data_IF_525020683065
#
_entry.id   IF_525020683065
#
_cell.length_a   1.000
_cell.length_b   1.000
_cell.length_c   1.000
_cell.angle_alpha   90.00
_cell.angle_beta   90.00
_cell.angle_gamma   90.00
#
_symmetry.space_group_name_H-M   'P 1'
#
loop_
_entity.id
_entity.type
_entity.pdbx_description
1 polymer ?
#
# COMPACT_ATOMS: atom_id res chain seq x y z
N UNK A 1 -11.34 3.27 13.54
CA UNK A 1 -10.74 4.38 12.81
C UNK A 1 -11.97 4.10 11.94
N UNK A 2 -12.72 5.39 11.29
CA UNK A 2 -13.41 5.80 10.41
C UNK A 2 -12.75 5.69 8.95
N UNK A 3 -12.80 4.68 8.38
CA UNK A 3 -11.86 4.32 6.96
C UNK A 3 -13.11 4.51 5.77
N UNK A 4 -12.78 4.88 4.54
CA UNK A 4 -13.66 4.54 3.41
C UNK A 4 -13.47 3.44 3.08
N UNK A 5 -15.10 2.42 2.50
CA UNK A 5 -15.19 0.99 2.50
C UNK A 5 -14.06 0.20 1.47
N UNK A 6 -13.60 1.21 0.37
CA UNK A 6 -12.78 0.84 -0.77
C UNK A 6 -11.41 0.90 0.13
N UNK A 7 -11.31 1.39 1.00
CA UNK A 7 -9.88 1.77 1.87
C UNK A 7 -9.91 0.52 2.06
N UNK A 8 -10.76 -0.17 3.20
CA UNK A 8 -10.47 -1.33 4.00
C UNK A 8 -10.40 -2.55 3.28
N UNK A 9 -10.62 -2.83 2.24
CA UNK A 9 -10.29 -4.12 1.76
C UNK A 9 -8.83 -3.89 1.31
N UNK A 10 -8.04 -3.28 1.72
CA UNK A 10 -6.67 -3.63 1.93
C UNK A 10 -6.55 -5.21 2.55
N UNK A 11 -7.40 -4.75 3.88
CA UNK A 11 -7.08 -6.15 4.75
C UNK A 11 -7.74 -7.55 4.10
N UNK A 12 -8.54 -7.63 3.18
CA UNK A 12 -9.30 -8.84 2.54
C UNK A 12 -7.61 -9.35 1.87
N UNK A 13 -6.95 -8.75 1.50
CA UNK A 13 -5.92 -9.02 0.79
C UNK A 13 -4.99 -9.38 1.76
N UNK A 14 -4.39 -8.27 2.65
CA UNK A 14 -3.13 -8.54 3.34
C UNK A 14 -3.40 -9.84 4.15
N UNK A 15 -4.59 -9.98 4.78
CA UNK A 15 -4.89 -11.50 5.73
C UNK A 15 -3.95 -11.13 6.76
N UNK A 16 -3.71 -10.44 7.59
CA UNK A 16 -2.56 -10.49 8.65
C UNK A 16 -2.94 -11.06 9.40
N UNK A 17 -1.74 -12.18 10.12
CA UNK A 17 -1.81 -13.00 11.17
C UNK A 17 -1.19 -12.48 12.29
N UNK A 18 -1.35 -12.92 13.69
CA UNK A 18 -0.69 -12.71 15.03
C UNK A 18 0.29 -13.17 14.77
N UNK A 19 1.69 -12.49 15.06
CA UNK A 19 2.78 -13.34 15.26
C UNK A 19 4.07 -12.86 13.67
N UNK A 20 3.00 -12.26 12.96
CA UNK A 20 3.97 -11.83 12.11
C UNK A 20 4.89 -11.00 12.03
N UNK A 21 5.66 -10.38 11.43
CA UNK A 21 6.34 -9.39 10.94
C UNK A 21 5.57 -8.70 9.52
N UNK A 22 5.16 -7.25 10.07
CA UNK A 22 4.21 -6.44 8.15
C UNK A 22 4.50 -5.15 8.89
N UNK A 23 4.93 -4.86 7.70
CA UNK A 23 5.20 -3.59 7.34
C UNK A 23 4.04 -3.10 6.46
N UNK A 24 3.81 -1.72 6.87
CA UNK A 24 2.88 -0.54 6.04
C UNK A 24 3.38 0.62 5.95
N UNK A 25 4.26 0.31 4.29
CA UNK A 25 4.31 1.38 3.81
C UNK A 25 3.86 2.59 3.29
N UNK A 26 4.10 3.20 3.47
CA UNK A 26 3.28 4.89 3.06
C UNK A 26 2.16 5.23 4.09
N UNK A 27 2.33 4.78 5.36
CA UNK A 27 1.65 4.43 6.18
C UNK A 27 0.73 5.72 6.94
N UNK A 28 1.19 6.86 6.62
CA UNK A 28 0.06 8.33 7.33
C UNK A 28 -1.15 8.07 6.68
N UNK A 29 -1.95 8.79 7.19
CA UNK A 29 -2.57 9.26 8.12
C UNK A 29 -2.40 7.84 9.08
N UNK A 30 -2.16 6.74 9.30
CA UNK A 30 -2.06 5.34 9.91
C UNK A 30 -3.93 4.76 9.70
N UNK A 31 -4.03 4.87 8.95
CA UNK A 31 -6.10 4.10 9.55
C UNK A 31 -5.41 2.94 9.14
N UNK A 32 -4.76 2.56 7.94
CA UNK A 32 -4.43 1.39 7.65
C UNK A 32 -3.47 0.10 9.01
N UNK A 33 -2.47 1.17 8.84
CA UNK A 33 -1.71 0.77 10.68
C UNK A 33 -2.48 -0.18 11.39
N UNK A 34 -3.20 0.63 11.80
CA UNK A 34 -4.53 0.58 13.09
C UNK A 34 -5.39 -0.75 12.70
N UNK A 35 -6.16 -0.47 11.55
CA UNK A 35 -6.86 -1.71 10.89
C UNK A 35 -5.70 -3.00 10.65
N UNK A 36 -4.75 -3.19 10.36
CA UNK A 36 -3.80 -4.48 10.50
C UNK A 36 -3.88 -5.02 11.86
N UNK A 37 -3.93 -3.74 13.01
CA UNK A 37 -3.44 -4.01 14.41
C UNK A 37 -4.92 -4.58 14.85
N UNK A 38 -5.95 -4.22 14.42
CA UNK A 38 -7.04 -4.97 14.86
C UNK A 38 -7.48 -5.90 14.85
N UNK A 39 -7.11 -6.29 13.34
CA UNK A 39 -7.63 -7.64 13.03
C UNK A 39 -6.29 -8.60 13.33
N UNK A 40 -4.92 -8.02 13.51
CA UNK A 40 -3.95 -9.02 14.36
C UNK A 40 -3.20 -8.24 15.37
N UNK A 41 -3.91 -8.04 16.53
CA UNK A 41 -3.36 -7.60 17.64
C UNK A 41 -2.00 -7.62 18.25
N UNK A 42 -1.54 -9.19 17.85
CA UNK A 42 -0.54 -9.56 18.07
C UNK A 42 0.74 -9.57 17.11
N UNK A 43 0.65 -9.08 16.22
CA UNK A 43 1.68 -8.64 15.21
C UNK A 43 2.35 -7.52 15.19
N UNK A 44 3.32 -8.03 14.70
CA UNK A 44 4.62 -6.87 14.69
C UNK A 44 4.72 -6.30 13.55
N UNK A 45 3.91 -4.89 13.70
CA UNK A 45 3.76 -3.84 13.18
C UNK A 45 4.46 -2.71 12.63
N UNK A 46 5.19 -2.32 11.99
CA UNK A 46 6.06 -1.54 11.46
C UNK A 46 5.55 -0.32 10.52
N UNK A 47 5.20 0.72 10.44
CA UNK A 47 4.31 1.85 9.65
C UNK A 47 5.42 2.75 9.80
N UNK A 48 6.11 2.92 8.10
CA UNK A 48 7.07 3.94 7.73
C UNK A 48 6.69 5.24 6.62
N UNK A 49 6.30 6.14 6.75
CA UNK A 49 6.03 7.47 5.86
C UNK A 49 7.46 7.78 5.27
N UNK A 50 7.37 8.77 4.67
CA UNK A 50 8.50 9.71 4.09
C UNK A 50 8.35 11.00 5.23
N UNK A 51 7.03 11.86 5.03
CA UNK A 51 6.46 12.86 5.68
C UNK A 51 6.50 12.84 7.29
N UNK A 52 7.54 13.10 7.71
CA UNK A 52 7.76 13.62 9.50
C UNK A 52 6.24 13.76 9.88
N UNK A 53 6.08 14.81 8.98
CA UNK A 53 4.47 15.37 9.55
C UNK A 53 3.57 14.92 9.74
N UNK A 54 3.49 13.46 9.00
CA UNK A 54 1.85 12.91 8.81
C UNK A 54 2.14 12.03 9.58
N UNK A 55 3.63 11.68 10.19
CA UNK A 55 3.71 10.65 11.23
C UNK A 55 3.38 10.77 12.58
N UNK A 56 3.19 12.12 12.88
CA UNK A 56 2.53 12.69 14.18
C UNK A 56 1.01 12.01 14.30
N UNK A 57 -0.11 12.03 13.17
CA UNK A 57 -1.34 11.64 12.64
C UNK A 57 -1.17 9.82 13.33
N UNK A 58 -0.26 9.31 12.75
CA UNK A 58 0.15 7.82 13.55
C UNK A 58 0.04 7.26 14.17
N UNK A 59 1.14 8.31 15.42
CA UNK A 59 1.68 8.59 16.61
C UNK A 59 -0.26 8.96 17.45
N UNK A 60 -1.07 10.12 16.97
CA UNK A 60 -2.25 10.31 17.74
C UNK A 60 -3.31 9.14 17.45
N UNK A 61 -3.13 8.37 16.30
CA UNK A 61 -4.31 7.18 15.92
C UNK A 61 -4.02 6.18 16.89
N UNK A 62 -2.43 5.64 17.17
CA UNK A 62 -2.15 4.40 17.79
C UNK A 62 -2.47 4.93 19.43
N UNK A 63 -2.05 6.32 19.68
CA UNK A 63 -2.05 6.25 21.70
C UNK A 63 -3.96 6.42 21.95
N UNK A 64 -4.67 7.25 20.45
CA UNK A 64 -6.75 7.37 20.96
C UNK A 64 -6.84 5.69 20.74
N UNK A 65 -5.98 4.86 20.32
CA UNK A 65 -6.75 3.27 20.35
C UNK A 65 -5.77 2.36 21.18
N UNK A 66 -4.92 2.53 21.84
CA UNK A 66 -4.24 2.39 22.98
C UNK A 66 -3.41 1.32 22.15
N UNK A 67 -3.35 1.54 20.83
CA UNK A 67 -2.28 0.05 19.93
C UNK A 67 -0.47 0.48 19.92
N UNK A 68 -0.23 -0.13 19.40
CA UNK A 68 1.22 -0.12 19.03
C UNK A 68 2.00 -0.62 17.92
N UNK A 69 2.99 0.46 17.40
CA UNK A 69 3.47 0.27 16.56
C UNK A 69 4.52 0.73 16.16
N UNK A 70 5.64 0.05 15.69
CA UNK A 70 6.92 0.49 15.27
C UNK A 70 6.98 1.78 13.97
N UNK A 71 6.83 3.29 14.64
CA UNK A 71 6.87 4.39 13.56
C UNK A 71 7.74 4.66 13.32
N UNK A 72 8.21 4.92 12.28
CA UNK A 72 9.53 5.38 11.38
C UNK A 72 9.54 6.15 10.61
N UNK A 73 10.19 7.13 9.89
CA UNK A 73 10.33 7.85 9.21
C UNK A 73 11.40 7.36 7.67
N UNK A 74 10.95 7.70 6.66
CA UNK A 74 11.75 6.69 5.53
C UNK A 74 11.52 6.92 4.33
N UNK A 75 12.26 6.08 3.22
CA UNK A 75 11.95 6.59 1.84
C UNK A 75 11.75 5.79 1.53
N UNK A 76 10.70 5.03 0.77
CA UNK A 76 10.10 3.77 0.52
C UNK A 76 11.11 3.06 -0.44
N UNK A 77 11.99 3.76 -0.98
CA UNK A 77 12.89 3.42 -2.32
C UNK A 77 14.51 3.01 -1.50
N UNK A 78 14.58 3.41 0.00
CA UNK A 78 15.69 3.30 0.73
C UNK A 78 15.28 2.32 1.75
N UNK A 79 15.05 1.38 1.68
CA UNK A 79 14.61 0.24 2.92
C UNK A 79 15.54 0.48 4.07
N UNK A 80 16.95 0.18 3.16
CA UNK A 80 17.88 -0.31 4.23
C UNK A 80 18.68 1.10 5.64
N UNK A 81 17.67 1.69 4.92
CA UNK A 81 18.29 3.24 5.91
C UNK A 81 17.16 3.28 7.48
N UNK A 82 16.61 2.50 7.37
CA UNK A 82 15.15 2.33 8.27
C UNK A 82 14.87 1.12 8.69
N UNK A 83 15.21 -0.03 7.93
CA UNK A 83 14.64 -1.69 7.98
C UNK A 83 16.11 -2.28 8.35
N UNK A 84 16.95 -2.24 7.86
CA UNK A 84 18.22 -2.40 7.77
C UNK A 84 17.96 -3.78 6.35
N UNK A 85 18.44 -5.43 7.51
CA UNK A 85 17.77 -6.51 6.44
C UNK A 85 16.71 -7.27 6.92
N UNK A 86 16.26 -6.32 7.61
CA UNK A 86 14.69 -6.72 7.82
C UNK A 86 13.83 -7.39 6.96
N UNK A 87 13.29 -8.69 7.52
CA UNK A 87 12.04 -9.22 6.05
C UNK A 87 10.88 -9.66 7.19
N UNK A 88 9.99 -9.30 6.12
CA UNK A 88 8.46 -9.13 6.55
C UNK A 88 7.80 -10.24 6.26
N UNK A 89 6.70 -10.54 7.24
CA UNK A 89 6.33 -12.06 6.26
C UNK A 89 4.91 -11.14 5.64
N UNK A 90 4.40 -9.98 5.78
CA UNK A 90 3.65 -9.35 4.94
C UNK A 90 3.90 -8.00 4.84
N UNK A 91 3.62 -7.17 3.33
CA UNK A 91 3.96 -5.95 2.96
C UNK A 91 2.90 -5.53 2.64
N UNK A 92 2.18 -4.36 3.14
CA UNK A 92 1.23 -3.37 2.35
C UNK A 92 2.01 -1.94 2.33
N UNK A 93 1.58 -2.09 0.53
CA UNK A 93 2.06 -0.46 0.13
C UNK A 93 1.08 0.21 -0.45
N UNK A 94 0.70 0.89 0.16
CA UNK A 94 -0.57 2.10 0.07
C UNK A 94 0.19 3.42 -0.74
N UNK A 95 0.38 2.90 -1.59
CA UNK A 95 1.54 3.62 -2.87
C UNK A 95 0.83 4.95 -2.97
N UNK A 96 2.00 6.02 -3.02
CA UNK A 96 1.83 7.62 -3.27
C UNK A 96 1.47 7.44 -4.84
N UNK A 97 0.27 8.02 -5.19
CA UNK A 97 -0.48 7.94 -6.05
C UNK A 97 -1.10 9.37 -6.73
N UNK A 98 -2.04 9.37 -8.00
CA UNK A 98 -2.42 10.87 -8.22
C UNK A 98 -4.20 11.02 -7.58
N UNK A 99 -4.24 10.06 -6.40
CA UNK A 99 -5.90 9.66 -6.23
C UNK A 99 -6.95 10.32 -6.58
N UNK A 100 -6.91 9.83 -8.14
CA UNK A 100 -7.90 10.31 -9.17
C UNK A 100 -9.31 9.06 -8.40
N UNK A 101 -9.12 8.16 -8.11
CA UNK A 101 -10.13 7.66 -7.47
C UNK A 101 -11.15 7.90 -6.38
N UNK A 102 -10.73 9.34 -5.30
CA UNK A 102 -11.37 10.22 -4.81
C UNK A 102 -11.67 11.26 -5.02
N UNK A 103 -12.06 11.49 -6.40
CA UNK A 103 -12.10 12.75 -6.88
C UNK A 103 -13.41 13.10 -6.89
N UNK A 104 -14.75 12.13 -6.33
CA UNK A 104 -15.75 12.36 -5.58
C UNK A 104 -15.68 13.59 -4.15
N UNK A 105 -14.86 13.28 -3.47
CA UNK A 105 -14.73 13.84 -2.33
C UNK A 105 -13.60 15.09 -2.73
N UNK A 106 -12.90 15.15 -3.18
CA UNK A 106 -11.71 15.78 -4.06
C UNK A 106 -11.82 16.55 -5.41
N UNK A 107 -13.19 17.02 -5.87
CA UNK A 107 -13.39 17.34 -6.77
C UNK A 107 -12.04 18.13 -7.70
N UNK A 108 -11.28 19.02 -6.96
CA UNK A 108 -10.01 19.72 -7.41
C UNK A 108 -9.15 18.58 -8.03
N UNK A 109 -8.92 17.11 -7.71
CA UNK A 109 -7.85 16.79 -8.43
C UNK A 109 -7.74 16.66 -9.87
N UNK A 110 -8.79 16.56 -10.63
CA UNK A 110 -9.36 16.34 -11.96
C UNK A 110 -8.11 17.57 -12.99
N UNK A 111 -8.04 18.59 -11.80
CA UNK A 111 -7.82 20.22 -12.38
C UNK A 111 -6.60 20.15 -12.26
N UNK A 112 -5.93 19.28 -11.00
CA UNK A 112 -4.31 19.70 -10.60
C UNK A 112 -3.45 18.81 -11.20
N UNK A 113 -4.08 17.61 -11.72
CA UNK A 113 -2.98 16.10 -12.03
C UNK A 113 -2.85 16.91 -13.56
N UNK A 114 -1.42 16.43 -13.78
CA UNK A 114 -0.70 16.67 -15.70
C UNK A 114 -0.25 15.37 -15.70
N UNK A 115 -0.36 14.93 -16.72
CA UNK A 115 0.33 14.29 -17.36
C UNK A 115 1.88 13.90 -16.94
N UNK A 116 2.79 14.54 -17.04
CA UNK A 116 3.83 14.86 -16.20
C UNK A 116 3.64 14.14 -14.39
N UNK A 117 2.83 14.19 -13.87
CA UNK A 117 3.00 13.81 -12.52
C UNK A 117 2.51 12.59 -12.46
N UNK A 118 1.31 12.36 -13.30
CA UNK A 118 1.33 10.79 -13.27
C UNK A 118 2.38 9.92 -13.75
N UNK A 119 3.66 10.16 -14.92
CA UNK A 119 4.52 9.80 -15.44
C UNK A 119 5.10 9.52 -13.99
N UNK A 120 5.68 10.30 -12.97
CA UNK A 120 6.57 10.65 -12.43
C UNK A 120 6.02 9.73 -10.84
N UNK A 121 5.01 9.59 -10.76
CA UNK A 121 4.73 8.68 -9.62
C UNK A 121 4.45 7.37 -10.10
N UNK A 122 4.11 7.30 -10.97
CA UNK A 122 4.12 5.60 -11.52
C UNK A 122 5.70 5.40 -11.56
N UNK A 123 6.98 5.84 -12.39
CA UNK A 123 8.05 5.36 -11.90
C UNK A 123 8.77 5.88 -10.35
N UNK A 124 7.92 6.39 -9.11
CA UNK A 124 8.41 6.11 -8.17
C UNK A 124 7.59 5.01 -7.77
N UNK A 125 6.09 4.67 -7.92
CA UNK A 125 5.82 3.47 -7.56
C UNK A 125 6.98 2.30 -8.19
N UNK A 126 7.46 2.32 -9.17
CA UNK A 126 7.81 1.51 -9.49
C UNK A 126 9.32 1.04 -8.72
N UNK A 127 9.72 2.65 -8.40
CA UNK A 127 11.35 2.60 -7.75
C UNK A 127 10.95 2.17 -6.01
N UNK A 128 9.76 1.97 -5.70
CA UNK A 128 9.56 1.63 -4.10
C UNK A 128 9.27 -0.09 -4.05
N UNK A 129 8.46 -0.62 -5.40
CA UNK A 129 8.24 -2.23 -5.28
C UNK A 129 9.89 -2.72 -5.69
N UNK A 130 10.47 -2.22 -6.57
CA UNK A 130 11.84 -2.70 -6.67
C UNK A 130 12.65 -3.09 -5.24
N UNK A 131 12.77 -1.76 -4.78
CA UNK A 131 13.68 -1.61 -3.32
C UNK A 131 12.94 -2.47 -2.11
N UNK A 132 11.33 -2.56 -1.91
CA UNK A 132 10.93 -2.94 -0.86
C UNK A 132 10.72 -4.81 -1.11
N UNK A 133 10.71 -5.25 -2.34
CA UNK A 133 10.19 -6.41 -2.92
C UNK A 133 11.83 -7.25 -1.82
N UNK A 134 12.84 -7.19 -2.42
CA UNK A 134 14.01 -8.00 -1.32
C UNK A 134 13.26 -8.33 0.12
N UNK A 135 12.72 -7.69 1.08
CA UNK A 135 12.32 -7.51 2.33
C UNK A 135 11.13 -8.54 2.28
N UNK A 136 10.75 -8.81 1.36
CA UNK A 136 9.71 -10.04 1.47
C UNK A 136 10.23 -11.41 1.61
N UNK A 137 9.80 -11.68 2.67
CA UNK A 137 9.82 -13.16 3.04
C UNK A 137 10.02 -14.04 1.30
N UNK A 138 10.14 -15.49 1.53
CA UNK A 138 9.65 -16.27 0.75
C UNK A 138 8.44 -16.63 1.57
N UNK A 139 7.30 -17.09 0.41
CA UNK A 139 5.55 -16.94 0.66
C UNK A 139 5.47 -16.65 1.59
N UNK A 140 5.89 -15.10 1.73
CA UNK A 140 4.95 -13.79 2.24
C UNK A 140 4.75 -12.88 1.16
N UNK A 141 3.52 -12.42 1.86
CA UNK A 141 2.36 -11.30 0.53
C UNK A 141 2.81 -10.06 0.92
N UNK A 142 2.80 -9.02 -0.50
CA UNK A 142 2.68 -8.16 -0.76
C UNK A 142 1.28 -7.52 -1.49
N UNK A 143 0.64 -6.50 -0.46
CA UNK A 143 -0.57 -6.02 -1.21
C UNK A 143 0.12 -4.50 -1.49
N UNK A 144 -0.28 -4.59 -2.76
CA UNK A 144 -0.10 -3.22 -3.57
C UNK A 144 -1.07 -2.35 -3.81
N UNK A 145 -1.46 -1.39 -3.26
CA UNK A 145 -2.71 -0.76 -3.09
C UNK A 145 -2.59 0.74 -3.38
N UNK A 146 -3.65 1.26 -4.02
CA UNK A 146 -3.36 3.01 -4.94
C UNK A 146 -5.14 3.17 -5.02
N UNK A 147 -5.13 4.64 -4.03
CA UNK A 147 -6.06 5.07 -4.63
C UNK A 147 -6.83 5.95 -6.06
N UNK A 148 -5.83 5.37 -7.33
CA UNK A 148 -5.67 5.66 -8.55
C UNK A 148 -7.11 5.17 -9.13
N UNK A 149 -7.22 5.38 -10.22
CA UNK A 149 -8.33 4.92 -10.92
C UNK A 149 -7.37 4.85 -12.47
N UNK A 150 -6.21 5.06 -12.56
CA UNK A 150 -5.41 5.45 -13.62
C UNK A 150 -4.43 4.29 -14.34
N UNK A 151 -4.47 3.36 -15.01
CA UNK A 151 -4.05 2.48 -15.70
C UNK A 151 -2.28 2.13 -15.31
N UNK A 152 -1.84 3.31 -15.63
CA UNK A 152 -0.40 3.47 -15.92
C UNK A 152 -0.15 3.51 -13.88
N UNK A 153 -0.94 3.86 -13.46
CA UNK A 153 -0.62 3.49 -11.59
C UNK A 153 -0.89 2.36 -11.22
N UNK A 154 -1.68 1.37 -11.85
CA UNK A 154 -2.72 0.47 -11.46
C UNK A 154 -1.92 -1.09 -12.14
N UNK A 155 -2.79 -1.43 -13.12
CA UNK A 155 -2.74 -2.87 -14.13
C UNK A 155 -1.49 -2.81 -14.71
N UNK A 156 -0.79 -1.79 -15.49
CA UNK A 156 0.17 -1.84 -16.35
C UNK A 156 1.49 -1.60 -15.04
N UNK A 157 1.25 -0.87 -14.24
CA UNK A 157 2.68 -0.83 -13.30
C UNK A 157 2.89 -2.18 -12.28
N UNK A 158 1.76 -3.15 -12.17
CA UNK A 158 1.49 -4.70 -12.05
C UNK A 158 2.35 -5.19 -13.10
N UNK A 159 1.88 -5.70 -13.80
CA UNK A 159 1.93 -5.92 -15.05
C UNK A 159 3.79 -6.04 -15.61
N UNK A 160 4.37 -4.49 -15.59
CA UNK A 160 5.64 -4.35 -15.88
C UNK A 160 6.50 -5.31 -14.57
N UNK A 161 5.86 -5.54 -12.83
CA UNK A 161 6.76 -5.66 -12.21
C UNK A 161 7.03 -6.92 -12.08
N UNK A 162 5.70 -7.47 -12.32
CA UNK A 162 5.97 -8.99 -12.68
C UNK A 162 6.69 -9.81 -13.91
N UNK A 163 6.90 -8.99 -14.94
CA UNK A 163 7.53 -9.44 -16.07
C UNK A 163 9.01 -8.56 -15.43
N UNK A 164 9.38 -8.40 -14.81
CA UNK A 164 10.57 -8.01 -14.08
C UNK A 164 11.57 -8.62 -13.18
N UNK A 165 9.88 -9.25 -12.00
CA UNK A 165 10.01 -9.87 -11.04
C UNK A 165 9.97 -11.20 -11.25
N UNK A 166 10.62 -12.26 -11.76
CA UNK A 166 10.51 -14.06 -11.66
C UNK A 166 10.00 -14.46 -10.87
N UNK A 167 10.46 -14.08 -9.02
CA UNK A 167 9.42 -14.82 -8.17
C UNK A 167 8.56 -14.18 -7.81
N UNK A 168 8.25 -13.19 -8.71
CA UNK A 168 6.84 -12.40 -7.95
C UNK A 168 5.66 -13.22 -8.69
N UNK A 169 4.27 -13.92 -7.92
CA UNK A 169 3.04 -14.54 -8.37
C UNK A 169 1.96 -13.78 -7.84
N UNK A 170 1.23 -13.25 -9.11
CA UNK A 170 -0.30 -12.71 -8.58
C UNK A 170 -1.17 -13.79 -8.14
N UNK A 171 -1.89 -13.31 -6.89
CA UNK A 171 -2.80 -14.53 -6.50
C UNK A 171 -4.33 -13.26 -6.26
N UNK A 172 -5.19 -14.51 -6.84
CA UNK A 172 -6.53 -13.64 -6.12
C UNK A 172 -7.12 -12.72 -6.85
N UNK A 173 -6.14 -11.56 -6.82
CA UNK A 173 -6.65 -10.01 -8.13
C UNK A 173 -6.13 -9.94 -9.63
N UNK A 174 -7.08 -10.69 -10.13
CA UNK A 174 -7.06 -10.92 -11.33
C UNK A 174 -6.72 -11.63 -12.23
N UNK A 175 -5.94 -11.34 -13.59
CA UNK A 175 -5.01 -12.68 -14.22
C UNK A 175 -3.70 -11.96 -14.67
N UNK A 176 -2.87 -12.65 -15.02
CA UNK A 176 -1.69 -11.89 -15.48
C UNK A 176 -1.94 -10.89 -16.61
N UNK A 177 -2.69 -11.61 -17.66
CA UNK A 177 -3.13 -10.31 -19.19
C UNK A 177 -3.66 -8.99 -18.31
N UNK A 178 -4.25 -8.98 -17.24
CA UNK A 178 -5.29 -7.70 -16.19
C UNK A 178 -4.96 -8.10 -14.95
N UNK A 179 -4.04 -7.70 -14.78
CA UNK A 179 -3.63 -7.77 -12.99
C UNK A 179 -3.88 -6.63 -11.96
N UNK A 180 -4.52 -7.37 -11.32
CA UNK A 180 -5.02 -6.48 -10.25
C UNK A 180 -6.73 -5.73 -10.22
N UNK A 181 -7.50 -5.38 -9.00
CA UNK A 181 -8.74 -5.37 -9.03
C UNK A 181 -9.06 -4.09 -9.01
N UNK A 182 -9.22 -3.24 -9.88
CA UNK A 182 -9.70 -1.83 -10.01
C UNK A 182 -11.71 -1.87 -9.53
N UNK A 183 -11.53 -0.73 -8.22
CA UNK A 183 -12.80 -0.50 -8.13
C UNK A 183 -12.89 1.20 -8.90
N UNK A 184 -14.12 1.18 -8.98
CA UNK A 184 -14.16 2.34 -9.63
C UNK A 184 -15.11 3.67 -8.67
N UNK A 185 -15.24 4.88 -8.91
CA UNK A 185 -15.72 5.44 -7.83
C UNK A 185 -17.27 5.33 -8.13
N UNK A 186 -17.83 5.70 -6.94
CA UNK A 186 -19.37 4.83 -7.00
C UNK A 186 -20.11 4.09 -6.98
N UNK A 187 -18.96 2.73 -6.90
CA UNK A 187 -19.02 1.16 -7.36
C UNK A 187 -19.24 1.08 -5.89
N UNK A 188 -20.42 0.47 -5.48
CA UNK A 188 -20.54 -0.14 -4.00
C UNK A 188 -20.18 0.96 -2.65
N UNK A 189 -20.69 2.32 -3.35
CA UNK A 189 -20.59 3.78 -2.46
C UNK A 189 -19.59 4.11 -2.31
N UNK A 190 -18.04 3.45 -2.14
CA UNK A 190 -16.68 3.39 -2.27
C UNK A 190 -16.02 4.68 -3.08
N UNK A 191 -14.63 4.83 -2.43
CA UNK A 191 -13.96 5.70 -3.48
C UNK A 191 -13.30 4.39 -4.90
N UNK A 192 -12.72 5.17 -5.52
CA UNK A 192 -11.68 4.14 -6.73
C UNK A 192 -10.89 3.61 -5.98
N UNK A 193 -10.84 2.92 -6.12
CA UNK A 193 -9.45 1.91 -5.57
C UNK A 193 -9.19 0.75 -5.96
N UNK A 194 -7.63 0.36 -6.26
CA UNK A 194 -6.76 -0.59 -6.72
C UNK A 194 -6.50 -1.68 -5.66
N UNK A 195 -6.36 -2.83 -5.67
CA UNK A 195 -5.58 -3.65 -5.29
C UNK A 195 -5.06 -4.96 -6.26
N UNK A 196 -3.63 -5.49 -6.09
CA UNK A 196 -2.56 -6.86 -6.10
C UNK A 196 -2.54 -7.07 -5.25
N UNK A 197 -2.43 -8.36 -5.19
CA UNK A 197 -1.62 -8.99 -4.12
C UNK A 197 -1.00 -10.20 -4.74
N UNK A 198 0.38 -9.96 -4.76
CA UNK A 198 1.25 -10.58 -5.15
C UNK A 198 2.00 -11.55 -3.79
N UNK A 199 2.14 -12.47 -3.94
CA UNK A 199 3.27 -13.74 -3.38
C UNK A 199 4.84 -14.22 -3.87
N UNK A 200 5.57 -13.97 -2.89
CA UNK A 200 6.67 -14.31 -2.97
C UNK A 200 6.85 -15.77 -3.13
N UNK A 201 7.63 -16.22 -4.65
CA UNK A 201 7.81 -18.07 -4.50
C UNK A 201 9.25 -17.85 -4.34
#
# INVERSE_FOLDING_TARGET
TVQDASAQGCMTWLEPKNGEQILDLCAAPGGKTTHILEVAPQASVMAVDVDEQRLSRVYDNLKRLGMKAQVKQGDGRKPAEWCGETQFDRILLDAPCSATGVIRRHPDIKWLRRDRDIQELAQLQSDILDAIWPHLKSGGTLVYATCSVLPEENSQQIAAFLKRTPDAALRDTGTPESPGLQNLPGAEEGDGFFYAKLIKE
#
